data_IF_004250628620
#
_entry.id   IF_004250628620
#
_cell.length_a   1.000
_cell.length_b   1.000
_cell.length_c   1.000
_cell.angle_alpha   90.00
_cell.angle_beta   90.00
_cell.angle_gamma   90.00
#
_symmetry.space_group_name_H-M   'P 1'
#
loop_
_entity.id
_entity.type
_entity.pdbx_description
1 polymer ?
#
# COMPACT_ATOMS: atom_id res chain seq x y z
N UNK A 1 19.34 -6.20 -15.51
CA UNK A 1 19.49 -5.70 -14.10
C UNK A 1 19.60 -3.83 -14.40
N UNK A 2 18.62 -3.00 -13.85
CA UNK A 2 19.07 -1.80 -13.49
C UNK A 2 20.49 -1.78 -13.48
N UNK A 3 20.79 -0.30 -14.06
CA UNK A 3 22.84 -0.02 -12.92
C UNK A 3 21.51 0.47 -11.89
N UNK A 4 22.89 0.59 -10.93
CA UNK A 4 22.18 1.57 -9.53
C UNK A 4 22.08 3.23 -9.70
N UNK A 5 22.95 3.15 -11.32
CA UNK A 5 23.04 4.87 -11.53
C UNK A 5 21.37 4.82 -11.84
N UNK A 6 20.76 4.30 -12.71
CA UNK A 6 19.54 4.26 -13.48
C UNK A 6 18.16 4.12 -12.31
N UNK A 7 18.30 3.21 -11.28
CA UNK A 7 18.17 3.32 -10.23
C UNK A 7 17.48 4.42 -9.29
N UNK A 8 18.72 4.83 -8.91
CA UNK A 8 18.54 6.39 -8.80
C UNK A 8 18.22 7.30 -9.46
N UNK A 9 18.47 7.35 -10.55
CA UNK A 9 18.14 8.54 -11.45
C UNK A 9 16.18 8.32 -11.42
N UNK A 10 15.86 6.70 -12.04
CA UNK A 10 14.42 6.76 -11.63
C UNK A 10 13.56 7.57 -10.31
N UNK A 11 14.45 7.05 -8.97
CA UNK A 11 13.92 7.70 -7.46
C UNK A 11 14.26 9.07 -7.67
N UNK A 12 15.18 10.04 -8.39
CA UNK A 12 15.06 11.40 -8.29
C UNK A 12 14.07 11.71 -8.91
N UNK A 13 13.76 11.49 -10.04
CA UNK A 13 12.55 11.75 -10.89
C UNK A 13 11.19 11.67 -9.85
N UNK A 14 10.87 10.49 -9.51
CA UNK A 14 9.85 10.62 -8.51
C UNK A 14 10.10 10.92 -7.53
N UNK A 15 10.94 11.75 -6.93
CA UNK A 15 11.05 13.09 -5.79
C UNK A 15 11.00 14.28 -6.04
N UNK A 16 11.30 14.08 -7.76
CA UNK A 16 11.51 15.57 -8.38
C UNK A 16 9.93 15.81 -8.54
N UNK A 17 9.19 14.75 -8.96
CA UNK A 17 7.21 14.34 -8.96
C UNK A 17 6.33 15.27 -8.07
N UNK A 18 7.07 14.18 -6.78
CA UNK A 18 6.55 14.33 -5.65
C UNK A 18 6.70 15.49 -5.43
N UNK A 19 7.83 16.55 -5.37
CA UNK A 19 7.87 18.02 -4.94
C UNK A 19 7.09 18.92 -5.76
N UNK A 20 7.44 18.53 -6.97
CA UNK A 20 6.32 19.60 -7.83
C UNK A 20 4.76 19.31 -8.01
N UNK A 21 3.91 18.47 -6.91
CA UNK A 21 2.61 17.90 -6.64
C UNK A 21 2.43 19.27 -5.61
N UNK A 22 1.14 20.09 -5.96
CA UNK A 22 1.18 21.15 -5.36
C UNK A 22 -1.11 20.75 -4.68
N UNK A 23 -1.70 20.45 -5.58
CA UNK A 23 -2.78 19.68 -5.53
C UNK A 23 -2.60 18.40 -4.62
N UNK A 24 -3.65 17.98 -3.89
CA UNK A 24 -4.55 16.95 -3.31
C UNK A 24 -4.37 15.79 -4.63
N UNK A 25 -5.03 15.86 -5.70
CA UNK A 25 -5.19 15.21 -6.87
C UNK A 25 -3.85 15.01 -7.50
N UNK A 26 -2.68 15.86 -7.64
CA UNK A 26 -1.48 15.91 -8.05
C UNK A 26 -0.69 15.05 -7.21
N UNK A 27 -1.03 14.77 -6.27
CA UNK A 27 -0.55 13.87 -4.84
C UNK A 27 -0.67 12.62 -4.78
N UNK A 28 -2.33 12.77 -5.49
CA UNK A 28 -2.46 11.29 -5.48
C UNK A 28 -2.38 10.56 -6.31
N UNK A 29 -2.04 11.02 -7.58
CA UNK A 29 -1.92 10.30 -9.12
C UNK A 29 -0.66 10.55 -9.07
N UNK A 30 0.11 10.76 -8.26
CA UNK A 30 2.05 9.91 -8.25
C UNK A 30 2.08 9.54 -7.03
N UNK A 31 0.90 9.53 -6.30
CA UNK A 31 1.41 8.64 -4.87
C UNK A 31 0.43 7.24 -5.59
N UNK A 32 -0.31 7.24 -6.24
CA UNK A 32 -1.15 5.69 -7.06
C UNK A 32 0.18 5.52 -8.06
N UNK A 33 0.59 5.90 -8.64
CA UNK A 33 1.72 5.57 -10.06
C UNK A 33 3.05 4.85 -8.96
N UNK A 34 3.18 5.64 -8.14
CA UNK A 34 5.13 5.20 -7.61
C UNK A 34 5.08 4.68 -6.33
N UNK A 35 3.92 5.13 -5.62
CA UNK A 35 4.44 4.35 -4.13
C UNK A 35 4.64 2.81 -4.43
N UNK A 36 4.16 1.98 -4.60
CA UNK A 36 3.92 0.14 -4.72
C UNK A 36 5.74 0.14 -5.70
N UNK A 37 6.15 0.10 -7.02
CA UNK A 37 7.43 -0.07 -7.36
C UNK A 37 8.64 0.96 -6.74
N UNK A 38 7.85 2.04 -5.94
CA UNK A 38 8.96 2.55 -4.65
C UNK A 38 9.29 1.79 -3.43
N UNK A 39 8.39 1.20 -2.67
CA UNK A 39 8.30 0.46 -1.79
C UNK A 39 8.82 -1.09 -1.96
N UNK A 40 8.55 -1.47 -3.30
CA UNK A 40 9.45 -2.83 -4.24
C UNK A 40 11.10 -2.64 -4.15
N UNK A 41 11.61 -1.17 -4.36
CA UNK A 41 12.74 -0.94 -4.49
C UNK A 41 13.53 -1.03 -2.56
N UNK A 42 12.60 -1.17 -1.52
CA UNK A 42 13.65 -1.03 -0.21
C UNK A 42 13.72 -2.69 -0.29
N UNK A 43 13.50 -3.58 -1.41
CA UNK A 43 14.44 -5.26 -1.13
C UNK A 43 16.09 -4.72 -2.22
N UNK A 44 15.54 -3.66 -2.90
CA UNK A 44 17.51 -3.33 -3.75
C UNK A 44 18.71 -3.94 -3.23
N UNK A 45 19.68 -4.28 -3.40
CA UNK A 45 20.95 -4.69 -3.09
C UNK A 45 21.68 -3.71 -3.08
N UNK A 46 21.48 -2.51 -3.52
CA UNK A 46 22.07 -1.44 -3.33
C UNK A 46 22.12 -0.78 -2.65
N UNK A 47 22.71 -0.55 -1.00
CA UNK A 47 22.52 0.51 0.16
C UNK A 47 22.04 1.87 -0.78
N UNK A 48 22.78 2.34 -1.87
CA UNK A 48 22.54 3.86 -1.83
C UNK A 48 21.05 3.95 -2.36
N UNK A 49 20.69 3.31 -2.77
CA UNK A 49 18.92 2.99 -3.47
C UNK A 49 17.91 2.80 -2.19
N UNK A 50 18.59 1.80 -1.35
CA UNK A 50 17.53 1.63 0.06
C UNK A 50 17.40 3.00 0.65
N UNK A 51 18.81 3.67 0.72
CA UNK A 51 19.02 5.07 1.47
C UNK A 51 18.02 6.02 0.44
N UNK A 52 18.23 6.22 -0.46
CA UNK A 52 17.26 7.30 -1.15
C UNK A 52 15.64 7.08 -1.26
N UNK A 53 15.59 5.54 -0.59
CA UNK A 53 14.00 5.19 -0.76
C UNK A 53 13.50 5.61 0.48
N UNK A 54 14.00 5.75 1.73
CA UNK A 54 13.78 5.79 3.06
C UNK A 54 13.45 7.20 2.99
N UNK A 55 14.83 7.87 2.38
CA UNK A 55 14.70 9.90 2.69
C UNK A 55 13.09 9.87 1.47
N UNK A 56 13.13 9.31 0.36
CA UNK A 56 11.65 9.62 -0.67
C UNK A 56 10.39 9.53 0.85
N UNK A 57 10.18 8.33 1.50
CA UNK A 57 9.16 7.93 2.35
C UNK A 57 9.26 9.04 3.28
N UNK A 58 10.43 9.54 3.82
CA UNK A 58 10.07 10.47 4.96
C UNK A 58 9.06 11.60 4.46
N UNK A 59 9.59 12.42 3.30
CA UNK A 59 8.81 13.33 2.83
C UNK A 59 7.30 12.54 1.95
N UNK A 60 7.10 11.32 1.95
CA UNK A 60 5.64 11.18 1.59
C UNK A 60 4.87 10.93 2.69
N UNK A 61 5.40 10.66 3.85
CA UNK A 61 4.71 10.57 4.86
C UNK A 61 4.32 11.65 5.61
N UNK A 62 5.19 12.77 5.76
CA UNK A 62 4.68 14.32 6.12
C UNK A 62 3.60 14.55 5.21
N UNK A 63 3.85 14.20 3.95
CA UNK A 63 2.92 14.98 3.26
C UNK A 63 1.41 14.19 3.11
N UNK A 64 1.78 12.95 3.07
CA UNK A 64 0.24 12.27 3.31
C UNK A 64 -0.66 12.61 4.81
N UNK A 65 0.28 12.69 6.01
CA UNK A 65 -0.53 13.37 7.11
C UNK A 65 -0.98 14.75 6.79
N UNK A 66 -0.16 16.05 6.50
CA UNK A 66 -0.97 17.01 5.92
C UNK A 66 -2.17 17.04 5.05
N UNK A 67 -2.36 16.07 4.13
CA UNK A 67 -3.56 15.77 3.22
C UNK A 67 -4.39 14.85 3.54
N UNK A 68 -5.01 14.95 4.16
CA UNK A 68 -6.31 13.65 4.57
C UNK A 68 -7.24 13.10 3.60
N UNK A 69 -7.03 14.04 2.80
CA UNK A 69 -8.31 14.03 1.39
C UNK A 69 -7.75 13.06 0.38
N UNK A 70 -5.90 12.92 0.54
CA UNK A 70 -5.78 12.15 -0.52
C UNK A 70 -5.60 10.99 -0.48
N UNK A 71 -5.91 10.14 -1.18
CA UNK A 71 -6.27 8.58 -1.43
C UNK A 71 -4.80 7.83 -1.85
N UNK A 72 -4.68 6.74 -1.17
CA UNK A 72 -3.33 5.87 -1.54
C UNK A 72 -3.95 4.68 -2.26
N UNK A 73 -2.80 4.08 -3.46
CA UNK A 73 -3.40 2.67 -4.20
C UNK A 73 -3.77 1.66 -3.16
N UNK A 74 -4.60 1.45 -2.38
CA UNK A 74 -5.22 0.25 -1.74
C UNK A 74 -4.70 -0.70 -2.18
N UNK A 75 -5.84 -0.63 -3.52
CA UNK A 75 -5.83 -2.39 -3.92
C UNK A 75 -4.12 -2.80 -4.16
N UNK A 76 -3.55 -1.88 -5.34
CA UNK A 76 -1.99 -2.42 -5.71
C UNK A 76 -1.17 -2.72 -4.42
N UNK A 77 -1.41 -1.85 -3.51
CA UNK A 77 -0.66 -2.22 -1.90
C UNK A 77 -1.14 -3.36 -1.55
N UNK A 78 -2.38 -3.69 -1.21
CA UNK A 78 -2.84 -5.07 -0.75
C UNK A 78 -2.49 -6.68 -1.81
N UNK A 79 -2.00 -6.34 -3.04
CA UNK A 79 -1.40 -6.88 -4.18
C UNK A 79 -0.17 -7.51 -3.61
N UNK A 80 0.55 -6.12 -3.41
CA UNK A 80 1.81 -6.40 -2.77
C UNK A 80 2.24 -6.80 -1.73
N UNK A 81 1.12 -6.73 -0.72
CA UNK A 81 1.06 -7.32 0.61
C UNK A 81 1.15 -8.66 1.00
N UNK A 82 0.49 -9.05 0.02
CA UNK A 82 0.06 -10.45 -0.49
C UNK A 82 1.04 -11.33 -1.20
N UNK A 83 2.12 -10.56 -1.76
CA UNK A 83 2.84 -11.37 -2.41
C UNK A 83 4.13 -12.34 -1.71
N UNK A 84 3.83 -13.51 -1.68
CA UNK A 84 5.11 -14.25 -0.92
C UNK A 84 6.40 -14.29 -0.93
N UNK A 85 6.86 -13.27 -1.94
CA UNK A 85 8.15 -13.13 -2.91
C UNK A 85 8.81 -11.93 -1.39
N UNK A 86 7.91 -10.87 -1.10
CA UNK A 86 7.87 -9.53 -0.45
C UNK A 86 8.61 -10.00 0.68
N UNK A 87 9.80 -8.62 0.62
CA UNK A 87 10.92 -8.98 2.01
C UNK A 87 10.15 -8.54 2.83
N UNK A 88 10.49 -8.74 4.15
CA UNK A 88 10.00 -8.50 5.43
C UNK A 88 9.89 -6.70 5.78
N UNK A 89 11.15 -6.49 4.95
CA UNK A 89 11.36 -4.84 4.65
C UNK A 89 10.28 -4.07 3.82
N UNK A 90 9.74 -4.79 2.28
CA UNK A 90 8.75 -4.45 1.84
C UNK A 90 7.48 -4.56 2.90
N UNK A 91 6.99 -5.71 2.65
CA UNK A 91 5.38 -5.65 3.89
C UNK A 91 5.70 -4.74 4.95
N UNK A 92 6.51 -4.81 6.01
CA UNK A 92 6.45 -3.36 6.91
C UNK A 92 5.88 -2.02 6.61
N UNK A 93 6.54 -1.53 5.09
CA UNK A 93 6.44 -0.61 5.16
C UNK A 93 5.03 -0.32 4.47
N UNK A 94 4.53 -1.53 3.27
CA UNK A 94 3.41 -1.46 2.83
C UNK A 94 1.94 -0.75 3.90
N UNK A 95 2.42 -1.99 4.76
CA UNK A 95 0.95 -1.61 5.83
C UNK A 95 0.85 -0.81 6.37
N UNK A 96 1.97 -0.24 6.30
CA UNK A 96 1.89 1.51 7.25
C UNK A 96 1.07 2.76 6.46
N UNK A 97 0.83 2.06 4.65
CA UNK A 97 0.75 2.78 3.47
C UNK A 97 -1.24 2.14 3.53
N UNK A 98 -1.39 1.28 3.84
CA UNK A 98 -2.71 0.28 4.05
C UNK A 98 -3.43 1.15 5.16
N UNK A 99 -2.46 0.38 6.32
CA UNK A 99 -3.63 1.57 7.49
C UNK A 99 -3.77 2.60 7.52
N UNK A 100 -3.09 3.83 6.60
CA UNK A 100 -3.45 5.43 6.41
C UNK A 100 -4.30 5.31 5.43
N UNK A 101 -4.61 4.20 4.19
CA UNK A 101 -5.09 4.29 2.66
C UNK A 101 -6.51 3.80 2.71
N UNK A 102 -6.35 2.82 3.58
CA UNK A 102 -7.68 2.38 3.51
C UNK A 102 -8.96 3.09 4.39
N UNK A 103 -8.33 3.52 5.38
CA UNK A 103 -9.95 4.59 6.23
C UNK A 103 -10.30 5.44 5.02
N UNK A 104 -9.59 5.67 4.50
CA UNK A 104 -9.87 7.09 3.21
C UNK A 104 -10.31 6.47 2.02
N UNK A 105 -11.40 4.96 1.63
CA UNK A 105 -12.23 4.73 0.85
C UNK A 105 -13.40 5.11 0.98
N UNK A 106 -14.72 4.89 0.47
CA UNK A 106 -15.78 5.04 0.31
C UNK A 106 -16.11 3.48 1.08
N UNK A 107 -16.39 3.39 1.94
CA UNK A 107 -17.33 2.39 2.48
C UNK A 107 -17.79 1.52 1.87
N UNK A 108 -18.37 1.53 0.44
CA UNK A 108 -18.57 0.48 -0.52
C UNK A 108 -17.58 -0.03 -0.62
N UNK A 109 -16.62 0.76 -1.16
CA UNK A 109 -15.62 0.25 -1.19
C UNK A 109 -14.10 -0.75 -0.10
N UNK A 110 -14.32 -0.23 0.87
CA UNK A 110 -13.51 -0.68 1.81
C UNK A 110 -14.37 -2.35 2.35
N UNK A 111 -15.74 -2.28 2.29
CA UNK A 111 -16.35 -3.70 2.19
C UNK A 111 -16.27 -4.30 1.21
N UNK A 112 -15.96 -4.03 -0.08
CA UNK A 112 -15.73 -4.58 -1.16
C UNK A 112 -14.16 -5.19 -0.97
N UNK A 113 -13.15 -4.88 -0.21
CA UNK A 113 -12.08 -5.26 0.13
C UNK A 113 -11.59 -5.63 1.11
N UNK A 114 -12.48 -6.12 2.33
CA UNK A 114 -12.55 -7.20 3.22
C UNK A 114 -12.39 -8.39 2.86
N UNK A 115 -12.64 -9.06 2.40
CA UNK A 115 -11.95 -10.51 1.62
C UNK A 115 -10.84 -10.72 1.59
N UNK A 116 -10.20 -9.13 0.50
CA UNK A 116 -9.34 -9.51 0.18
C UNK A 116 -7.48 -9.29 1.14
N UNK A 117 -8.21 -8.70 1.87
CA UNK A 117 -7.75 -8.22 3.16
C UNK A 117 -7.68 -9.38 4.29
N UNK A 118 -8.59 -10.42 4.60
CA UNK A 118 -8.85 -11.42 5.12
C UNK A 118 -8.07 -12.66 4.55
N UNK A 119 -7.54 -12.12 3.47
CA UNK A 119 -6.33 -13.20 2.43
C UNK A 119 -5.32 -12.77 2.76
N UNK A 120 -5.15 -11.64 2.96
CA UNK A 120 -3.83 -11.22 3.34
C UNK A 120 -3.26 -11.19 4.93
N UNK A 121 -3.97 -11.88 5.54
CA UNK A 121 -3.40 -12.04 6.60
C UNK A 121 -3.12 -13.22 6.91
N UNK A 122 -2.82 -14.64 6.10
CA UNK A 122 -1.60 -15.92 6.15
C UNK A 122 -0.03 -15.20 5.70
N UNK A 123 0.21 -16.08 7.60
CA UNK A 123 1.95 -15.68 7.44
C UNK A 123 2.22 -14.87 7.94
N UNK A 124 1.26 -13.43 8.28
CA UNK A 124 1.48 -12.04 8.46
C UNK A 124 2.08 -11.71 10.09
N UNK A 125 2.89 -11.39 10.55
CA UNK A 125 3.25 -10.68 12.16
C UNK A 125 2.10 -10.55 12.48
N UNK A 126 2.32 -10.87 13.92
CA UNK A 126 0.69 -10.89 15.34
C UNK A 126 0.25 -9.11 14.84
N UNK A 127 1.15 -7.89 15.01
CA UNK A 127 1.23 -6.91 14.90
C UNK A 127 0.05 -6.37 13.82
N UNK A 128 0.48 -7.12 12.87
CA UNK A 128 -0.16 -6.91 11.35
C UNK A 128 -1.69 -7.09 11.31
N UNK A 129 -1.82 -8.45 11.89
CA UNK A 129 -3.08 -9.35 12.12
C UNK A 129 -3.99 -8.11 12.75
N UNK A 130 -3.71 -7.73 13.70
CA UNK A 130 -4.41 -7.15 14.46
C UNK A 130 -4.61 -6.03 14.02
N UNK A 131 -3.81 -5.12 13.35
CA UNK A 131 -3.68 -4.24 12.76
C UNK A 131 -4.86 -4.10 11.50
N UNK A 132 -4.88 -4.75 10.58
CA UNK A 132 -6.00 -5.32 9.84
C UNK A 132 -7.29 -5.75 10.08
N UNK A 133 -6.98 -6.35 11.02
CA UNK A 133 -8.37 -7.13 11.72
C UNK A 133 -9.08 -5.74 12.39
N UNK A 134 -8.39 -4.67 12.92
CA UNK A 134 -9.24 -3.60 13.56
C UNK A 134 -9.65 -2.58 12.51
N UNK A 135 -9.43 -2.77 11.57
CA UNK A 135 -9.50 -1.79 10.10
C UNK A 135 -11.08 -2.73 9.80
N UNK A 136 -10.83 -4.03 9.51
CA UNK A 136 -12.07 -4.49 8.88
C UNK A 136 -13.27 -5.32 9.74
N UNK A 137 -13.04 -5.08 10.86
CA UNK A 137 -13.82 -5.50 11.85
C UNK A 137 -15.53 -4.37 11.90
N UNK A 138 -15.56 -3.52 11.93
CA UNK A 138 -16.32 -2.59 11.67
C UNK A 138 -17.27 -2.72 10.41
N UNK A 139 -16.52 -3.34 9.35
CA UNK A 139 -16.71 -3.45 7.61
C UNK A 139 -17.64 -4.67 7.81
N UNK A 140 -17.41 -5.54 8.70
CA UNK A 140 -17.77 -7.24 8.55
C UNK A 140 -19.36 -7.24 8.44
N UNK A 141 -20.57 -6.29 8.90
CA UNK A 141 -21.80 -6.03 8.44
C UNK A 141 -21.70 -5.44 7.64
N UNK A 142 -21.32 -4.64 6.86
CA UNK A 142 -21.92 -4.47 5.15
C UNK A 142 -21.01 -4.52 4.22
N UNK A 143 -20.38 -6.29 4.11
CA UNK A 143 -19.56 -6.90 2.90
C UNK A 143 -21.18 -8.00 2.21
N UNK A 144 -21.23 -7.91 1.15
CA UNK A 144 -22.15 -7.96 0.43
C UNK A 144 -21.73 -9.40 0.61
N UNK A 145 -22.43 -10.54 1.18
CA UNK A 145 -22.03 -12.12 1.61
C UNK A 145 -22.81 -12.39 0.45
N UNK A 146 -22.07 -12.98 -0.90
CA UNK A 146 -23.09 -14.28 -2.33
C UNK A 146 -23.92 -15.31 -1.35
N UNK A 147 -25.42 -14.89 -1.59
CA UNK A 147 -26.47 -16.30 -1.39
C UNK A 147 -26.46 -17.29 -1.87
N UNK A 148 -25.39 -17.43 -3.25
CA UNK A 148 -24.88 -18.51 -3.72
C UNK A 148 -23.48 -19.01 -3.03
N UNK A 149 -23.46 -20.56 -2.87
CA UNK A 149 -22.44 -21.52 -2.10
C UNK A 149 -21.48 -21.56 -2.36
N UNK A 150 -20.68 -21.57 -4.18
CA UNK A 150 -20.06 -21.63 -5.04
C UNK A 150 -19.25 -19.99 -4.91
N UNK A 151 -20.11 -19.35 -4.43
CA UNK A 151 -19.38 -17.64 -4.41
C UNK A 151 -19.10 -17.35 -2.79
N UNK A 152 -19.23 -18.55 -2.34
CA UNK A 152 -19.32 -18.16 -0.52
C UNK A 152 -17.03 -18.74 -0.79
N UNK A 153 -17.71 -20.03 -1.34
CA UNK A 153 -16.33 -20.85 -1.10
C UNK A 153 -14.90 -19.21 -1.68
N UNK A 154 -15.40 -18.98 -3.02
CA UNK A 154 -14.10 -18.16 -3.43
C UNK A 154 -14.41 -16.82 -2.66
N UNK A 155 -15.15 -16.52 -1.87
CA UNK A 155 -14.93 -15.63 -1.59
C UNK A 155 -13.57 -14.66 -0.40
N UNK A 156 -13.37 -16.18 0.36
CA UNK A 156 -12.29 -16.14 1.49
C UNK A 156 -11.07 -16.52 0.18
N UNK A 157 -11.18 -17.13 -0.56
CA UNK A 157 -10.06 -17.79 -1.13
C UNK A 157 -9.96 -18.98 -1.41
#
# INVERSE_FOLDING_TARGET
MAGQADELMLLERVFLRLGSAETDEQLQNVLCKFLPPVLLKLSSQQEGVRKKVMELLIHVNRRIKMRPVVQLPVEALLTQYQDPSATSFVTNFTIIYLKSGFPRLPVEKQAELVPTVLNALENKPMSHLDSLLLLIIPLLGKVKVPTEPEKLVNLLG
#
